data_IF_452251843529
#
_entry.id   IF_452251843529
#
_cell.length_a   1.000
_cell.length_b   1.000
_cell.length_c   1.000
_cell.angle_alpha   90.00
_cell.angle_beta   90.00
_cell.angle_gamma   90.00
#
_symmetry.space_group_name_H-M   'P 1'
#
loop_
_entity.id
_entity.type
_entity.pdbx_description
1 polymer ?
#
# COMPACT_ATOMS: atom_id res chain seq x y z
N UNK A 1 28.34 45.14 -3.88
CA UNK A 1 27.24 44.83 -2.95
C UNK A 1 27.44 43.05 -3.74
N UNK A 2 27.37 42.49 -2.35
CA UNK A 2 28.37 41.08 -3.00
C UNK A 2 27.14 40.72 -1.69
N UNK A 3 26.36 39.78 -1.73
CA UNK A 3 25.61 38.77 -0.54
C UNK A 3 23.61 39.08 -1.47
N UNK A 4 22.97 38.48 -2.18
CA UNK A 4 21.27 38.56 -1.97
C UNK A 4 20.37 37.28 -3.02
N UNK A 5 21.60 36.48 -3.37
CA UNK A 5 20.58 35.45 -4.21
C UNK A 5 21.13 33.83 -4.33
N UNK A 6 20.96 33.68 -2.93
CA UNK A 6 21.16 32.16 -2.51
C UNK A 6 19.87 31.91 -1.69
N UNK A 7 18.83 32.00 -2.18
CA UNK A 7 17.54 31.83 -1.48
C UNK A 7 16.02 31.62 -2.23
N UNK A 8 16.49 30.33 -3.35
CA UNK A 8 15.12 30.06 -4.17
C UNK A 8 15.67 28.79 -4.64
N UNK A 9 16.20 27.86 -3.88
CA UNK A 9 16.52 26.24 -4.45
C UNK A 9 16.30 25.48 -2.77
N UNK A 10 14.77 25.51 -2.25
CA UNK A 10 14.78 24.98 -0.65
C UNK A 10 13.68 24.16 -0.61
N UNK A 11 13.06 24.40 -2.26
CA UNK A 11 10.84 23.75 -1.94
C UNK A 11 10.83 22.77 -3.04
N UNK A 12 12.17 22.31 -3.36
CA UNK A 12 11.28 20.83 -4.68
C UNK A 12 11.64 19.67 -3.64
N UNK A 13 11.19 19.23 -2.75
CA UNK A 13 12.12 18.21 -1.70
C UNK A 13 11.16 17.13 -0.66
N UNK A 14 9.50 17.50 -0.94
CA UNK A 14 8.93 16.96 -0.36
C UNK A 14 7.42 16.58 -0.49
N UNK A 15 7.00 16.45 -2.14
CA UNK A 15 5.93 16.25 -2.71
C UNK A 15 5.65 14.70 -2.66
N UNK A 16 6.66 13.77 -3.01
CA UNK A 16 6.29 12.70 -2.63
C UNK A 16 5.97 11.71 -2.02
N UNK A 17 6.06 12.31 -0.52
CA UNK A 17 5.60 11.33 0.21
C UNK A 17 3.95 11.58 0.60
N UNK A 18 3.29 12.35 0.02
CA UNK A 18 1.80 12.61 0.04
C UNK A 18 0.87 11.97 -0.82
N UNK A 19 1.89 11.18 -1.80
CA UNK A 19 0.81 10.82 -3.11
C UNK A 19 0.77 8.90 -2.83
N UNK A 20 1.87 8.69 -2.02
CA UNK A 20 1.91 7.19 -0.85
C UNK A 20 1.00 7.51 -0.02
N UNK A 21 0.60 8.24 0.64
CA UNK A 21 -0.26 8.04 1.94
C UNK A 21 -1.45 8.13 1.55
N UNK A 22 -2.14 8.89 0.71
CA UNK A 22 -3.16 8.92 -0.10
C UNK A 22 -3.90 7.09 -0.65
N UNK A 23 -2.72 6.75 -1.16
CA UNK A 23 -3.09 5.14 -1.74
C UNK A 23 -3.36 4.29 -0.76
N UNK A 24 -2.18 4.20 0.10
CA UNK A 24 -2.10 3.62 1.54
C UNK A 24 -3.31 3.35 2.44
N UNK A 25 -3.85 4.56 2.38
CA UNK A 25 -5.25 5.12 3.25
C UNK A 25 -6.76 4.36 2.32
N UNK A 26 -6.89 4.32 1.29
CA UNK A 26 -7.42 4.09 0.61
C UNK A 26 -7.76 2.36 0.44
N UNK A 27 -6.55 1.95 0.20
CA UNK A 27 -6.41 0.42 0.04
C UNK A 27 -6.61 -0.45 1.64
N UNK A 28 -5.94 0.21 2.42
CA UNK A 28 -5.99 -0.06 3.81
C UNK A 28 -8.26 0.30 4.64
N UNK A 29 -8.63 1.27 3.68
CA UNK A 29 -9.97 1.19 3.66
C UNK A 29 -10.86 -0.01 2.90
N UNK A 30 -10.15 -0.35 1.80
CA UNK A 30 -11.28 -0.73 1.20
C UNK A 30 -11.23 -2.61 1.27
N UNK A 31 -9.44 -3.04 1.93
CA UNK A 31 -9.44 -4.30 3.04
C UNK A 31 -10.05 -4.11 3.99
N UNK A 32 -10.82 -2.81 5.04
CA UNK A 32 -11.47 -3.12 5.66
C UNK A 32 -13.10 -3.11 5.49
N UNK A 33 -13.32 -2.38 4.49
CA UNK A 33 -14.89 -2.25 4.50
C UNK A 33 -15.21 -4.03 3.36
N UNK A 34 -14.06 -4.27 2.90
CA UNK A 34 -14.62 -5.72 1.86
C UNK A 34 -14.92 -7.01 3.06
N UNK A 35 -16.41 -7.67 3.23
CA UNK A 35 -16.02 -9.10 4.02
C UNK A 35 -15.81 -10.10 2.93
N UNK A 36 -14.29 -9.48 2.65
CA UNK A 36 -13.62 -10.51 1.83
C UNK A 36 -12.72 -11.82 2.60
N UNK A 37 -13.15 -12.58 1.86
CA UNK A 37 -12.57 -14.20 2.72
C UNK A 37 -11.56 -14.54 2.30
N UNK A 38 -10.74 -13.93 1.09
CA UNK A 38 -9.81 -14.07 -0.02
C UNK A 38 -8.88 -12.75 -0.14
N UNK A 39 -7.65 -12.33 0.03
CA UNK A 39 -6.65 -11.59 -0.94
C UNK A 39 -5.83 -12.56 -1.72
N UNK A 40 -6.16 -11.81 -3.19
CA UNK A 40 -4.85 -12.46 -4.28
C UNK A 40 -3.97 -11.19 -4.25
N UNK A 41 -2.37 -11.72 -4.08
CA UNK A 41 -1.59 -11.03 -3.88
C UNK A 41 -1.00 -11.38 -5.47
N UNK A 42 -0.63 -10.59 -6.66
CA UNK A 42 0.03 -10.70 -7.74
C UNK A 42 1.50 -9.91 -7.93
N UNK A 43 2.27 -10.51 -8.01
CA UNK A 43 4.04 -9.73 -8.51
C UNK A 43 4.21 -10.98 -9.28
N UNK A 44 4.81 -10.10 -10.34
CA UNK A 44 6.05 -10.27 -11.22
C UNK A 44 5.57 -12.05 -11.82
N UNK A 45 4.25 -12.20 -11.71
CA UNK A 45 4.17 -13.35 -12.49
C UNK A 45 3.49 -14.66 -11.46
N UNK A 46 3.85 -14.19 -10.09
CA UNK A 46 3.79 -15.08 -8.92
C UNK A 46 2.08 -14.52 -8.01
N UNK A 47 1.48 -15.65 -8.33
CA UNK A 47 0.93 -15.29 -7.36
C UNK A 47 0.09 -15.55 -6.04
N UNK A 48 0.14 -15.25 -4.69
CA UNK A 48 -0.22 -15.69 -3.60
C UNK A 48 -1.56 -15.20 -2.87
N UNK A 49 -2.07 -16.33 -2.45
CA UNK A 49 -3.34 -16.30 -2.06
C UNK A 49 -3.44 -16.18 -0.40
N UNK A 50 -4.07 -15.65 0.18
CA UNK A 50 -4.54 -15.41 1.73
C UNK A 50 -5.93 -15.60 1.42
N UNK A 51 -6.18 -17.35 1.49
CA UNK A 51 -7.57 -17.44 2.19
C UNK A 51 -7.73 -18.10 3.31
N UNK A 52 -8.73 -18.31 3.59
CA UNK A 52 -9.42 -18.62 4.95
C UNK A 52 -9.09 -17.72 5.99
N UNK A 53 -10.32 -17.20 6.35
CA UNK A 53 -10.25 -16.09 7.41
C UNK A 53 -9.35 -15.68 8.20
N UNK A 54 -9.15 -14.67 9.03
CA UNK A 54 -8.29 -13.83 10.26
C UNK A 54 -8.04 -13.63 9.69
N UNK A 55 -8.10 -12.19 8.54
CA UNK A 55 -7.05 -10.98 8.12
C UNK A 55 -7.89 -9.75 9.22
N UNK A 56 -6.84 -9.46 10.15
CA UNK A 56 -7.29 -8.86 10.93
C UNK A 56 -5.81 -7.88 11.18
N UNK A 57 -5.97 -6.81 11.62
CA UNK A 57 -5.57 -6.26 12.13
C UNK A 57 -4.63 -4.85 10.96
N UNK A 58 -6.21 -4.91 10.34
CA UNK A 58 -5.36 -3.94 8.99
C UNK A 58 -5.51 -2.67 9.38
N UNK A 59 -3.80 -2.16 9.19
CA UNK A 59 -3.80 -0.42 9.50
C UNK A 59 -2.87 0.17 8.79
N UNK A 60 -2.95 1.15 8.14
CA UNK A 60 -1.66 1.64 7.61
C UNK A 60 -0.96 2.53 8.57
N UNK A 61 0.55 2.03 8.96
CA UNK A 61 1.12 2.52 9.62
C UNK A 61 2.83 2.53 9.01
N UNK A 62 3.53 3.77 9.54
CA UNK A 62 4.58 4.07 9.07
C UNK A 62 4.85 3.76 7.40
N UNK A 63 4.09 4.40 6.83
CA UNK A 63 4.03 4.43 5.10
C UNK A 63 3.43 2.85 4.41
N UNK A 64 3.63 1.89 5.64
CA UNK A 64 3.18 0.32 5.21
C UNK A 64 1.50 0.16 5.27
N UNK A 65 0.93 -0.71 4.90
CA UNK A 65 -0.38 -1.26 4.85
C UNK A 65 0.22 -2.64 5.65
N UNK A 66 -0.06 -2.59 6.72
CA UNK A 66 -0.06 -3.62 7.93
C UNK A 66 -1.24 -4.40 8.08
N UNK A 67 -1.37 -5.96 7.91
CA UNK A 67 -2.00 -6.73 8.40
C UNK A 67 -1.67 -7.82 8.76
N UNK A 68 -2.34 -8.91 9.76
CA UNK A 68 -2.17 -10.25 10.17
C UNK A 68 -2.68 -11.27 9.50
N UNK A 69 -2.90 -11.99 9.14
CA UNK A 69 -3.08 -13.53 8.65
C UNK A 69 -2.76 -14.57 10.09
N UNK A 70 -3.64 -14.96 10.77
CA UNK A 70 -3.30 -15.64 11.91
C UNK A 70 -2.27 -15.10 12.91
N UNK A 71 -0.93 -15.54 13.21
CA UNK A 71 0.07 -14.95 13.82
C UNK A 71 0.95 -14.81 12.64
N UNK A 72 0.95 -14.31 11.75
CA UNK A 72 2.07 -13.55 10.95
C UNK A 72 1.42 -12.34 10.30
N UNK A 73 2.21 -11.52 10.82
CA UNK A 73 2.26 -10.30 10.37
C UNK A 73 3.10 -10.06 8.65
N UNK A 74 1.97 -9.10 7.98
CA UNK A 74 2.32 -8.82 6.87
C UNK A 74 2.71 -7.29 6.28
N UNK A 75 3.45 -7.05 5.71
CA UNK A 75 3.26 -5.32 5.14
C UNK A 75 3.58 -5.61 3.95
N UNK A 76 3.10 -4.67 3.38
CA UNK A 76 2.56 -4.08 2.11
C UNK A 76 3.20 -2.83 2.05
N UNK A 77 4.24 -2.29 0.90
CA UNK A 77 4.62 -0.98 0.28
C UNK A 77 3.13 -0.71 -0.65
N UNK A 78 2.87 0.53 0.09
CA UNK A 78 1.24 1.00 -1.49
C UNK A 78 2.14 1.60 -2.36
N UNK A 79 3.31 1.98 -2.46
CA UNK A 79 3.70 2.84 -3.46
C UNK A 79 3.82 1.49 -4.28
N UNK A 80 4.09 0.35 -3.87
CA UNK A 80 4.38 -0.90 -4.87
C UNK A 80 3.04 -1.39 -5.43
N UNK A 81 1.95 -0.57 -5.32
CA UNK A 81 0.43 -1.73 -5.40
C UNK A 81 0.49 -0.66 -6.44
N UNK A 82 0.25 -1.30 -8.16
CA UNK A 82 -0.11 -0.63 -9.17
C UNK A 82 -1.64 -0.83 -9.10
N UNK A 83 -2.21 -1.68 -8.86
CA UNK A 83 -3.70 -2.19 -8.70
C UNK A 83 -4.26 -2.73 -7.68
N UNK A 84 -5.94 -2.47 -7.42
CA UNK A 84 -6.68 -3.19 -6.38
C UNK A 84 -8.11 -3.27 -7.15
N UNK A 85 -8.50 -4.54 -7.26
CA UNK A 85 -9.63 -4.79 -7.32
C UNK A 85 -10.64 -5.72 -7.04
N UNK A 86 -11.59 -5.16 -6.95
CA UNK A 86 -12.86 -6.01 -5.11
C UNK A 86 -13.69 -7.04 -6.52
N UNK A 87 -13.57 -8.29 -5.95
CA UNK A 87 -14.38 -9.05 -6.46
C UNK A 87 -15.43 -9.41 -5.28
N UNK A 88 -16.92 -10.47 -5.66
CA UNK A 88 -17.45 -10.36 -4.81
C UNK A 88 -17.34 -10.68 -3.35
N UNK A 89 -16.06 -11.45 -3.25
CA UNK A 89 -15.51 -12.16 -1.97
C UNK A 89 -13.77 -11.84 -1.65
N UNK A 90 -13.52 -11.24 -2.62
CA UNK A 90 -12.05 -10.80 -2.80
C UNK A 90 -12.02 -9.91 -3.17
N UNK A 91 -9.98 -9.52 -2.63
CA UNK A 91 -9.44 -8.38 -3.37
C UNK A 91 -8.52 -8.53 -3.92
N UNK A 92 -7.96 -8.35 -5.35
CA UNK A 92 -6.75 -8.95 -5.90
C UNK A 92 -5.79 -7.52 -5.52
N UNK A 93 -4.48 -7.35 -5.36
CA UNK A 93 -3.68 -6.84 -5.11
C UNK A 93 -2.97 -6.70 -6.19
N UNK A 94 -2.19 -6.13 -7.55
CA UNK A 94 -1.00 -6.09 -8.29
C UNK A 94 -0.02 -5.22 -7.18
N UNK A 95 1.03 -5.88 -7.44
CA UNK A 95 2.35 -5.48 -6.99
C UNK A 95 3.54 -5.08 -8.34
N UNK A 96 3.88 -3.99 -8.46
CA UNK A 96 5.19 -3.78 -9.38
C UNK A 96 6.21 -5.07 -9.04
N UNK A 97 6.49 -5.24 -10.31
CA UNK A 97 7.78 -6.52 -10.52
C UNK A 97 8.71 -5.68 -9.23
N UNK A 98 9.70 -6.68 -8.31
CA UNK A 98 10.57 -6.52 -8.06
C UNK A 98 11.36 -6.53 -9.03
N UNK A 99 12.30 -5.45 -9.40
CA UNK A 99 13.60 -5.63 -10.02
C UNK A 99 14.75 -5.63 -9.29
#
# INVERSE_FOLDING_TARGET
MRKLFYSLLATVGCSFLSFGQGIGQQITAEMKDCACDEIIMTSAGYEKRYTGSWIENVEFKDGFIVFSKGSQEHKWNPEKIVVVEKGGTYIHVYLEQAR
#
